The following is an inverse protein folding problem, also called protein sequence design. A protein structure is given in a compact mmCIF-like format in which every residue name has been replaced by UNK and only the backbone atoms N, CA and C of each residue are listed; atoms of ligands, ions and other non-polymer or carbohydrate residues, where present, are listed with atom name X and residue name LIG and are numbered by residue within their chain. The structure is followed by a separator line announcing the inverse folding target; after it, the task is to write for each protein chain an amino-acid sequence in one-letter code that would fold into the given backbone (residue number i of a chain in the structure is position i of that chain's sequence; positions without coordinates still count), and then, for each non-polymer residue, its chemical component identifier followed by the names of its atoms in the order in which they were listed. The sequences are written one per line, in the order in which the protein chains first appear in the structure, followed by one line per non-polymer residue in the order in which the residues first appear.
data_IF_463847968548
#
_entry.id   IF_463847968548
#
_cell.length_a   1.000
_cell.length_b   1.000
_cell.length_c   1.000
_cell.angle_alpha   90.00
_cell.angle_beta   90.00
_cell.angle_gamma   90.00
#
_symmetry.space_group_name_H-M   'P 1'
#
loop_
_entity.id
_entity.type
_entity.pdbx_description
1 polymer ?
#
# COMPACT_ATOMS: atom_id res chain seq x y z
N UNK A 1 3.84 18.73 -22.35
CA UNK A 1 5.01 19.43 -22.08
C UNK A 1 4.70 20.46 -21.01
N UNK A 2 3.88 21.76 -21.66
CA UNK A 2 3.83 22.62 -20.93
C UNK A 2 3.14 22.53 -19.46
N UNK A 3 2.12 21.84 -19.46
CA UNK A 3 1.28 21.29 -18.24
C UNK A 3 1.65 20.59 -16.73
N UNK A 4 3.01 19.79 -17.87
CA UNK A 4 3.77 19.27 -16.74
C UNK A 4 4.81 20.07 -15.69
N UNK A 5 5.27 21.39 -16.42
CA UNK A 5 6.08 21.88 -15.93
C UNK A 5 5.18 23.40 -15.28
N UNK A 6 4.10 23.32 -15.10
CA UNK A 6 2.84 23.95 -14.42
C UNK A 6 2.44 23.49 -13.22
N UNK A 7 2.83 21.89 -13.29
CA UNK A 7 1.97 21.38 -12.46
C UNK A 7 3.80 21.06 -11.00
N UNK A 8 4.77 20.70 -11.26
CA UNK A 8 5.86 21.25 -11.13
C UNK A 8 6.25 22.62 -10.18
N UNK A 9 6.25 23.26 -10.47
CA UNK A 9 6.00 24.99 -10.49
C UNK A 9 5.06 25.38 -9.28
N UNK A 10 3.93 25.13 -9.94
CA UNK A 10 3.11 25.02 -8.56
C UNK A 10 3.43 24.41 -7.15
N UNK A 11 3.56 22.87 -7.56
CA UNK A 11 4.34 22.06 -6.32
C UNK A 11 5.92 22.97 -5.52
N UNK A 12 6.41 23.30 -6.26
CA UNK A 12 7.47 24.24 -5.32
C UNK A 12 7.18 25.81 -5.04
N UNK A 13 6.05 26.40 -5.21
CA UNK A 13 5.92 27.52 -4.73
C UNK A 13 4.93 27.17 -3.95
N UNK A 14 3.82 26.62 -3.64
CA UNK A 14 3.24 25.91 -2.76
C UNK A 14 4.13 25.24 -1.35
N UNK A 15 5.44 24.81 -1.11
CA UNK A 15 6.49 24.55 -0.49
C UNK A 15 7.30 25.41 0.04
N UNK A 16 7.40 26.89 -0.47
CA UNK A 16 8.44 27.73 -0.04
C UNK A 16 7.20 28.57 0.91
N UNK A 17 6.17 28.57 0.93
CA UNK A 17 5.30 29.73 1.38
C UNK A 17 5.00 29.09 3.31
N UNK A 18 5.45 28.14 3.68
CA UNK A 18 5.46 27.39 4.94
C UNK A 18 6.68 28.23 5.94
N UNK A 19 7.04 29.63 6.24
CA UNK A 19 7.87 29.87 6.97
C UNK A 19 7.86 28.76 8.01
N UNK A 20 8.17 27.73 8.44
CA UNK A 20 8.34 26.46 10.11
C UNK A 20 9.11 27.70 10.99
N UNK A 21 8.56 27.76 11.81
CA UNK A 21 9.47 28.05 13.22
C UNK A 21 10.35 27.80 13.55
N UNK A 22 11.52 27.78 14.04
CA UNK A 22 12.76 26.91 14.09
C UNK A 22 12.53 26.14 15.09
N UNK A 23 12.82 24.50 14.99
CA UNK A 23 12.50 24.14 16.17
C UNK A 23 12.70 24.03 17.33
N UNK A 24 12.33 24.25 18.59
CA UNK A 24 12.60 24.49 20.11
C UNK A 24 14.27 23.14 20.45
N UNK A 25 14.76 23.80 20.66
CA UNK A 25 16.08 23.26 21.53
C UNK A 25 16.20 22.06 21.53
N UNK A 26 15.04 21.50 22.70
CA UNK A 26 14.51 20.36 22.68
C UNK A 26 13.98 19.14 22.01
N UNK A 27 14.26 19.94 20.41
CA UNK A 27 13.70 18.45 19.72
C UNK A 27 15.39 18.48 19.21
N UNK A 28 16.40 19.13 18.80
CA UNK A 28 17.77 18.81 18.73
C UNK A 28 17.95 17.62 19.50
N UNK A 29 17.95 17.97 20.86
CA UNK A 29 18.48 16.90 21.78
C UNK A 29 17.86 15.54 21.81
N UNK A 30 16.87 15.44 21.52
CA UNK A 30 16.04 14.20 21.30
C UNK A 30 16.74 13.09 20.14
N UNK A 31 17.62 13.76 19.61
CA UNK A 31 18.17 12.91 18.46
C UNK A 31 19.55 11.92 18.62
N UNK A 32 20.18 12.10 19.91
CA UNK A 32 21.07 11.39 20.72
C UNK A 32 20.99 10.62 21.20
N UNK A 33 19.35 10.06 21.97
CA UNK A 33 19.09 8.95 22.21
C UNK A 33 18.80 8.23 21.37
N UNK A 34 19.11 7.24 21.91
CA UNK A 34 19.48 5.50 20.76
C UNK A 34 18.45 5.75 20.12
N UNK A 35 17.68 5.21 18.94
CA UNK A 35 16.48 4.89 18.13
C UNK A 35 15.69 3.60 18.94
N UNK A 36 15.01 3.88 20.21
CA UNK A 36 14.06 2.79 20.55
C UNK A 36 12.83 2.31 19.50
N UNK A 37 12.36 1.11 20.32
CA UNK A 37 11.12 0.96 19.12
C UNK A 37 10.22 1.72 19.70
N UNK A 38 9.73 2.18 20.85
CA UNK A 38 8.92 3.10 21.69
C UNK A 38 9.12 4.46 20.74
N UNK A 39 10.12 4.94 20.39
CA UNK A 39 10.57 6.15 20.01
C UNK A 39 10.07 6.53 18.59
N UNK A 40 10.62 4.91 17.77
CA UNK A 40 9.69 5.25 16.72
C UNK A 40 8.32 4.78 16.45
N UNK A 41 7.97 3.92 17.31
CA UNK A 41 6.45 3.82 17.29
C UNK A 41 5.72 5.02 17.34
N UNK A 42 6.32 6.41 18.60
CA UNK A 42 6.19 7.06 18.79
C UNK A 42 6.24 8.53 17.58
N UNK A 43 6.98 8.01 16.78
CA UNK A 43 7.46 8.97 15.94
C UNK A 43 6.17 8.45 14.80
N UNK A 44 6.16 7.59 14.49
CA UNK A 44 4.97 7.00 13.24
C UNK A 44 3.51 7.35 14.06
N UNK A 45 3.40 7.19 15.02
CA UNK A 45 1.83 7.30 15.30
C UNK A 45 1.78 9.03 14.85
N UNK A 46 2.49 9.84 15.54
CA UNK A 46 3.29 11.58 15.71
C UNK A 46 2.42 11.77 14.04
N UNK A 47 3.36 11.11 13.18
CA UNK A 47 3.05 11.33 11.66
C UNK A 47 1.92 10.66 10.96
N UNK A 48 0.86 9.98 11.60
CA UNK A 48 -0.31 9.24 11.05
C UNK A 48 -1.48 9.97 11.67
N UNK A 49 -1.29 10.92 12.85
CA UNK A 49 -2.08 12.05 13.16
C UNK A 49 -1.93 13.16 12.31
N UNK A 50 -0.62 13.58 11.94
CA UNK A 50 -0.64 14.43 11.05
C UNK A 50 -0.70 14.63 9.88
N UNK A 51 -0.22 13.70 9.56
CA UNK A 51 -0.42 13.72 7.72
C UNK A 51 -0.68 12.21 7.22
N UNK A 52 -1.86 11.75 7.96
CA UNK A 52 -2.29 10.12 7.64
C UNK A 52 -2.40 9.49 6.42
N UNK A 53 -2.31 10.42 5.42
CA UNK A 53 -2.49 9.70 3.79
C UNK A 53 -1.04 9.40 3.89
N UNK A 54 -0.32 10.60 3.69
CA UNK A 54 1.20 10.53 3.29
C UNK A 54 1.92 9.35 3.97
N UNK A 55 1.54 9.81 5.34
CA UNK A 55 2.06 8.47 6.34
C UNK A 55 1.86 6.71 5.80
N UNK A 56 0.76 6.45 5.14
CA UNK A 56 0.30 5.61 4.69
C UNK A 56 0.66 5.12 3.61
N UNK A 57 1.09 6.12 2.50
CA UNK A 57 0.96 6.07 1.28
C UNK A 57 2.62 5.70 1.16
N UNK A 58 3.85 6.26 2.08
CA UNK A 58 5.11 6.24 2.03
C UNK A 58 5.16 4.73 2.97
N UNK A 59 4.82 4.60 3.97
CA UNK A 59 4.38 3.03 4.41
C UNK A 59 4.16 1.70 3.15
N UNK A 60 3.55 2.02 2.80
CA UNK A 60 2.64 0.91 1.81
C UNK A 60 3.58 0.79 0.71
N UNK A 61 4.30 2.05 0.19
CA UNK A 61 5.01 2.19 -0.95
C UNK A 61 6.62 1.53 -0.80
N UNK A 62 7.25 1.65 0.64
CA UNK A 62 8.26 1.09 1.17
C UNK A 62 7.87 -0.11 1.43
N UNK A 63 6.91 -0.80 1.91
CA UNK A 63 6.35 -2.18 2.13
C UNK A 63 5.72 -3.30 0.56
N UNK A 64 5.60 -2.09 -0.56
CA UNK A 64 5.14 -3.08 -1.77
C UNK A 64 7.06 -3.33 -2.31
N UNK A 65 7.69 -2.00 -2.08
CA UNK A 65 9.14 -2.20 -3.46
C UNK A 65 9.76 -3.03 -2.53
N UNK A 66 9.61 -3.65 -1.49
CA UNK A 66 10.30 -4.47 -0.70
C UNK A 66 9.72 -6.24 -0.79
N UNK A 67 8.81 -5.99 -0.37
CA UNK A 67 7.85 -7.20 -1.05
C UNK A 67 8.33 -7.95 -2.81
N UNK A 68 8.24 -7.09 -4.03
CA UNK A 68 8.76 -7.31 -5.15
C UNK A 68 9.73 -7.44 -4.85
N UNK A 69 10.84 -6.57 -4.41
CA UNK A 69 12.55 -7.04 -4.42
C UNK A 69 12.62 -8.48 -3.62
N UNK A 70 11.78 -8.82 -2.49
CA UNK A 70 12.05 -9.93 -1.70
C UNK A 70 11.35 -11.52 -2.80
N UNK A 71 9.72 -11.20 -3.71
CA UNK A 71 9.50 -12.20 -4.98
C UNK A 71 10.50 -12.01 -5.61
N UNK A 72 11.18 -11.18 -6.45
CA UNK A 72 12.24 -10.88 -7.33
C UNK A 72 13.08 -12.48 -6.58
N UNK A 73 13.84 -12.06 -5.43
CA UNK A 73 14.83 -13.15 -4.54
C UNK A 73 14.22 -14.69 -4.75
N UNK A 74 13.13 -14.26 -4.45
CA UNK A 74 12.60 -16.21 -4.44
C UNK A 74 12.50 -16.87 -5.72
N UNK A 75 11.89 -16.39 -6.93
CA UNK A 75 11.58 -16.48 -8.15
C UNK A 75 12.84 -16.64 -9.11
N UNK A 76 14.00 -15.77 -8.64
CA UNK A 76 14.92 -15.63 -9.75
C UNK A 76 16.00 -16.36 -9.87
N UNK A 77 16.44 -16.69 -11.54
CA UNK A 77 17.56 -17.31 -12.23
C UNK A 77 18.34 -16.27 -12.85
N UNK A 78 17.71 -14.95 -12.30
CA UNK A 78 18.07 -14.14 -13.54
C UNK A 78 18.34 -12.99 -12.64
N UNK A 79 18.75 -11.57 -13.40
CA UNK A 79 19.12 -10.34 -11.87
C UNK A 79 17.79 -9.72 -11.84
N UNK A 80 18.42 -8.58 -10.87
CA UNK A 80 16.93 -8.14 -9.88
C UNK A 80 16.43 -6.73 -11.28
N UNK A 81 14.86 -6.63 -11.43
CA UNK A 81 14.37 -5.80 -12.24
C UNK A 81 14.21 -4.64 -11.29
N UNK A 82 14.90 -3.78 -11.19
CA UNK A 82 14.75 -2.73 -10.67
C UNK A 82 12.93 -1.62 -11.08
N UNK A 83 13.16 -1.43 -12.03
CA UNK A 83 11.89 -0.80 -12.86
C UNK A 83 10.32 -1.74 -11.97
N UNK A 84 10.54 -3.02 -12.37
CA UNK A 84 9.53 -3.72 -11.63
C UNK A 84 9.38 -3.33 -10.00
N UNK A 85 10.47 -3.24 -9.09
CA UNK A 85 10.57 -2.80 -7.87
C UNK A 85 10.06 -1.37 -7.51
N UNK A 86 10.38 -0.27 -8.69
CA UNK A 86 10.01 0.41 -8.40
C UNK A 86 8.35 1.00 -8.62
N UNK A 87 7.71 0.23 -10.06
CA UNK A 87 6.43 0.47 -10.00
C UNK A 87 5.74 -0.30 -9.28
N UNK A 88 5.93 -1.30 -8.57
CA UNK A 88 5.62 -1.61 -7.14
C UNK A 88 5.55 -0.54 -6.15
N UNK A 89 6.73 0.17 -5.20
CA UNK A 89 6.49 0.96 -4.88
C UNK A 89 5.83 1.94 -4.93
N UNK A 90 5.46 2.41 -6.45
CA UNK A 90 4.19 3.78 -7.25
C UNK A 90 3.37 3.17 -6.87
N UNK A 91 2.96 1.72 -6.80
CA UNK A 91 1.51 1.53 -7.02
C UNK A 91 0.97 1.61 -5.08
N UNK A 92 1.84 1.03 -4.15
CA UNK A 92 1.65 1.49 -3.18
C UNK A 92 1.95 2.64 -2.35
N UNK A 93 2.51 3.56 -3.21
CA UNK A 93 2.44 4.63 -2.71
C UNK A 93 1.37 6.12 -2.89
N UNK A 94 0.99 5.99 -4.78
CA UNK A 94 0.32 6.74 -5.51
C UNK A 94 -1.17 6.06 -5.31
N UNK A 95 -1.57 4.41 -5.33
CA UNK A 95 -3.05 4.22 -5.48
C UNK A 95 -3.46 2.86 -3.99
N UNK A 96 -2.74 2.39 -3.47
CA UNK A 96 -2.64 1.60 -2.60
C UNK A 96 -2.96 2.22 -1.03
N UNK A 97 -1.96 3.05 -0.61
CA UNK A 97 -2.11 4.01 0.62
C UNK A 97 -3.04 5.12 0.58
N UNK A 98 -3.65 6.02 -0.48
CA UNK A 98 -4.67 6.70 -0.80
C UNK A 98 -6.32 5.93 -0.17
N UNK A 99 -6.02 4.94 -1.48
CA UNK A 99 -7.28 4.17 -1.42
C UNK A 99 -7.99 3.28 -0.48
N UNK A 100 -6.70 2.52 0.59
CA UNK A 100 -7.06 2.03 1.66
C UNK A 100 -7.24 3.07 2.63
N UNK A 101 -6.72 4.41 2.44
CA UNK A 101 -7.00 5.61 3.55
C UNK A 101 -8.69 5.64 3.68
N UNK A 102 -9.22 5.96 2.14
CA UNK A 102 -10.57 5.66 1.85
C UNK A 102 -11.24 4.92 1.83
N UNK A 103 -10.95 3.80 1.71
CA UNK A 103 -11.81 2.56 2.03
C UNK A 103 -12.11 1.89 3.48
N UNK A 104 -10.80 2.05 4.43
CA UNK A 104 -11.44 2.16 5.75
C UNK A 104 -11.71 3.12 6.21
N UNK A 105 -11.70 4.95 6.07
CA UNK A 105 -12.69 5.65 6.37
C UNK A 105 -14.10 5.41 5.97
N UNK A 106 -14.39 4.91 4.61
CA UNK A 106 -15.53 4.53 4.41
C UNK A 106 -16.36 3.25 5.27
N UNK A 107 -15.96 2.55 5.64
CA UNK A 107 -16.25 1.26 6.15
C UNK A 107 -15.97 1.76 7.59
N UNK A 108 -15.72 2.15 8.21
CA UNK A 108 -15.67 2.79 9.54
C UNK A 108 -16.96 3.62 9.44
N UNK A 109 -17.20 4.28 8.81
CA UNK A 109 -18.18 5.54 8.81
C UNK A 109 -19.86 4.68 8.88
N UNK A 110 -19.59 4.24 7.79
CA UNK A 110 -21.05 3.08 7.28
C UNK A 110 -21.44 1.58 8.68
N UNK A 111 -20.12 1.67 8.88
CA UNK A 111 -20.50 0.38 9.92
C UNK A 111 -19.08 0.75 11.24
N UNK A 112 -19.85 1.75 12.29
CA UNK A 112 -19.15 1.80 13.36
C UNK A 112 -19.35 1.32 14.37
N UNK A 113 -20.46 0.27 14.71
CA UNK A 113 -20.63 -0.82 15.59
C UNK A 113 -19.18 -1.31 15.65
N UNK A 114 -18.60 -1.52 16.50
CA UNK A 114 -18.03 -3.40 17.01
C UNK A 114 -18.61 -4.22 16.89
N UNK A 115 -17.80 -5.36 17.27
CA UNK A 115 -18.33 -6.62 17.51
C UNK A 115 -18.36 -7.58 16.01
N UNK A 116 -18.67 -9.02 15.90
CA UNK A 116 -18.19 -10.14 15.22
C UNK A 116 -18.76 -9.83 14.32
N UNK A 117 -20.24 -9.62 14.42
CA UNK A 117 -21.55 -8.99 12.58
C UNK A 117 -20.69 -7.89 11.71
N UNK A 118 -20.26 -6.72 12.50
CA UNK A 118 -19.52 -5.94 11.83
C UNK A 118 -18.32 -6.25 11.63
N UNK A 119 -17.86 -6.61 11.57
CA UNK A 119 -16.33 -7.03 11.66
C UNK A 119 -16.54 -8.40 9.99
N UNK A 120 -17.31 -9.13 10.45
CA UNK A 120 -17.90 -9.99 8.35
C UNK A 120 -18.04 -9.06 7.89
N UNK A 121 -19.28 -7.92 8.18
CA UNK A 121 -19.72 -7.18 6.88
C UNK A 121 -18.20 -6.68 6.41
N UNK A 122 -17.81 -6.19 6.99
CA UNK A 122 -16.39 -5.42 6.62
C UNK A 122 -15.62 -6.27 5.96
N UNK A 123 -15.09 -7.11 6.40
CA UNK A 123 -14.39 -7.97 5.75
C UNK A 123 -14.74 -8.69 4.31
N UNK A 124 -16.35 -8.93 4.45
CA UNK A 124 -16.88 -9.23 3.50
C UNK A 124 -16.98 -8.46 2.11
N UNK A 125 -17.20 -7.09 2.48
CA UNK A 125 -17.14 -5.83 1.50
C UNK A 125 -15.57 -5.86 0.87
N UNK A 126 -14.30 -5.76 1.81
CA UNK A 126 -13.44 -5.81 1.58
C UNK A 126 -12.80 -6.55 0.30
N UNK A 127 -13.49 -8.14 0.90
CA UNK A 127 -13.19 -9.07 -0.60
C UNK A 127 -14.04 -9.07 -1.62
N UNK A 128 -14.87 -8.52 -1.56
CA UNK A 128 -15.76 -8.05 -2.46
C UNK A 128 -15.63 -6.66 -3.83
N UNK A 129 -15.26 -5.93 -2.87
CA UNK A 129 -14.87 -5.03 -3.73
C UNK A 129 -13.90 -4.51 -3.47
N UNK A 130 -12.70 -4.51 -2.37
CA UNK A 130 -11.12 -3.82 -2.81
C UNK A 130 -10.80 -4.26 -2.99
N UNK A 131 -10.65 -5.91 -2.60
CA UNK A 131 -9.46 -6.56 -3.09
C UNK A 131 -9.25 -6.89 -4.68
N UNK A 132 -10.43 -7.58 -5.06
CA UNK A 132 -10.45 -7.49 -6.52
C UNK A 132 -10.17 -6.61 -7.53
N UNK A 133 -10.65 -5.49 -6.58
CA UNK A 133 -10.28 -3.78 -7.60
C UNK A 133 -8.47 -3.76 -7.68
N UNK A 134 -7.77 -3.55 -6.43
CA UNK A 134 -6.89 -3.81 -6.13
C UNK A 134 -5.76 -4.80 -6.75
N UNK A 135 -6.03 -5.92 -7.00
CA UNK A 135 -5.44 -7.06 -7.71
C UNK A 135 -5.55 -6.87 -9.18
N UNK A 136 -6.83 -6.02 -9.69
CA UNK A 136 -7.10 -5.64 -10.93
C UNK A 136 -5.70 -4.49 -11.71
N UNK A 137 -5.94 -3.12 -10.65
CA UNK A 137 -4.87 -2.51 -10.75
C UNK A 137 -3.41 -2.71 -10.32
N UNK A 138 -2.77 -3.27 -9.76
CA UNK A 138 -1.20 -4.21 -9.22
C UNK A 138 -1.05 -4.82 -10.70
N UNK A 139 -1.97 -5.62 -11.26
CA UNK A 139 -1.47 -6.54 -12.96
C UNK A 139 -1.55 -5.75 -13.70
N UNK A 140 -2.36 -4.36 -13.96
CA UNK A 140 -2.20 -3.52 -14.76
C UNK A 140 -0.66 -3.13 -14.94
N UNK A 141 -0.49 -2.50 -13.64
CA UNK A 141 0.91 -1.87 -13.34
C UNK A 141 1.77 -2.62 -13.91
N UNK A 142 2.15 -3.63 -13.04
CA UNK A 142 3.01 -4.89 -13.29
C UNK A 142 3.05 -5.37 -14.94
N UNK A 143 2.02 -5.20 -15.74
CA UNK A 143 2.10 -5.69 -17.23
C UNK A 143 2.52 -4.66 -18.04
N UNK A 144 2.54 -3.34 -17.38
CA UNK A 144 2.51 -2.12 -17.99
C UNK A 144 4.14 -1.50 -17.35
N UNK A 145 5.30 -2.19 -16.80
CA UNK A 145 5.76 -2.16 -16.29
C UNK A 145 7.20 -2.77 -16.84
N UNK A 146 6.41 -4.55 -17.45
CA UNK A 146 6.96 -5.18 -18.29
C UNK A 146 7.48 -5.08 -19.68
N UNK A 147 6.02 -5.09 -19.90
CA UNK A 147 5.60 -4.63 -21.34
C UNK A 147 5.52 -3.45 -22.12
N UNK A 148 5.69 -2.63 -21.07
CA UNK A 148 5.37 -0.92 -21.80
C UNK A 148 3.27 -0.56 -21.85
N UNK A 149 3.31 0.06 -21.97
CA UNK A 149 1.75 0.86 -21.77
C UNK A 149 0.66 0.49 -22.87
N UNK A 150 1.24 0.61 -24.20
CA UNK A 150 0.53 -0.59 -24.92
C UNK A 150 0.15 -1.56 -25.01
N UNK A 151 1.00 -2.78 -24.53
CA UNK A 151 0.96 -3.85 -24.76
C UNK A 151 0.43 -4.56 -23.32
N UNK A 152 1.11 -3.28 -22.36
CA UNK A 152 0.30 -4.01 -20.95
C UNK A 152 -1.50 -3.56 -20.88
N UNK A 153 -1.91 -2.74 -21.45
CA UNK A 153 -3.17 -2.50 -21.50
C UNK A 153 -3.70 -3.56 -22.47
N UNK A 154 -3.48 -3.89 -23.33
CA UNK A 154 -3.55 -5.07 -24.70
C UNK A 154 -3.93 -6.27 -23.61
N UNK A 155 -2.48 -6.86 -22.99
CA UNK A 155 -2.77 -8.20 -22.29
C UNK A 155 -3.40 -8.04 -21.25
N UNK A 156 -3.41 -7.57 -20.27
CA UNK A 156 -4.67 -6.88 -19.30
C UNK A 156 -5.73 -7.57 -18.88
N UNK A 157 -7.03 -7.58 -19.99
CA UNK A 157 -7.74 -8.20 -19.81
C UNK A 157 -7.70 -10.55 -19.71
N UNK A 158 -6.87 -10.28 -20.58
CA UNK A 158 -5.92 -12.18 -20.21
C UNK A 158 -5.83 -12.38 -19.07
N UNK A 159 -4.84 -11.48 -18.54
CA UNK A 159 -4.62 -11.44 -17.36
C UNK A 159 -5.56 -11.71 -16.12
N UNK A 160 -6.57 -10.66 -16.41
CA UNK A 160 -7.57 -11.05 -15.23
C UNK A 160 -8.20 -12.12 -15.65
N UNK A 161 -8.90 -12.63 -16.55
CA UNK A 161 -9.15 -14.41 -16.97
C UNK A 161 -8.67 -15.10 -16.48
N UNK A 162 -7.36 -15.25 -16.36
CA UNK A 162 -6.69 -16.31 -16.15
C UNK A 162 -6.24 -16.07 -14.37
N UNK A 163 -5.78 -15.25 -13.58
CA UNK A 163 -5.64 -15.13 -12.19
C UNK A 163 -6.21 -14.35 -11.26
N UNK A 164 -7.48 -13.90 -11.88
CA UNK A 164 -8.01 -12.92 -10.77
C UNK A 164 -8.75 -13.45 -10.09
N UNK A 165 -9.41 -14.85 -10.52
CA UNK A 165 -10.14 -15.90 -9.65
C UNK A 165 -9.57 -16.65 -8.45
N UNK A 166 -8.68 -16.81 -8.97
CA UNK A 166 -7.59 -17.97 -8.13
C UNK A 166 -6.88 -16.47 -7.08
N UNK A 167 -6.26 -15.67 -7.15
CA UNK A 167 -5.98 -14.65 -6.93
C UNK A 167 -6.77 -14.73 -5.57
N UNK A 168 -7.97 -14.16 -6.01
CA UNK A 168 -9.44 -13.58 -5.05
C UNK A 168 -9.53 -15.10 -4.02
N UNK A 169 -9.50 -16.25 -4.46
CA UNK A 169 -9.94 -17.27 -3.54
C UNK A 169 -8.66 -17.47 -2.45
N UNK A 170 -7.41 -17.30 -2.92
CA UNK A 170 -6.29 -17.25 -2.03
C UNK A 170 -6.24 -15.89 -1.26
N UNK A 171 -6.94 -14.68 -1.71
CA UNK A 171 -7.57 -13.78 -0.71
C UNK A 171 -8.52 -14.17 -0.02
N UNK A 172 -9.75 -15.02 0.12
CA UNK A 172 -10.21 -15.42 1.13
C UNK A 172 -9.77 -16.45 2.14
N UNK A 173 -8.76 -16.95 2.02
CA UNK A 173 -7.92 -18.13 2.76
C UNK A 173 -6.89 -16.96 3.59
N UNK A 174 -6.80 -15.34 2.92
CA UNK A 174 -5.90 -14.51 4.00
C UNK A 174 -6.13 -13.59 4.73
N UNK A 175 -7.18 -12.86 4.15
CA UNK A 175 -7.80 -11.53 4.52
C UNK A 175 -8.64 -11.78 5.07
N UNK A 176 -9.79 -12.58 5.51
CA UNK A 176 -10.66 -12.47 6.91
C UNK A 176 -9.70 -12.82 8.21
N UNK A 177 -8.68 -13.71 8.11
CA UNK A 177 -8.02 -14.26 9.32
C UNK A 177 -6.76 -12.26 9.58
N UNK A 178 -6.73 -11.75 8.47
CA UNK A 178 -6.18 -10.20 9.11
C UNK A 178 -7.18 -9.22 9.55
N UNK A 179 -8.35 -9.41 9.11
CA UNK A 179 -9.31 -8.66 9.28
C UNK A 179 -10.29 -8.97 10.94
N UNK A 180 -10.36 -10.17 11.30
CA UNK A 180 -10.45 -10.66 12.73
C UNK A 180 -9.51 -9.89 13.48
N UNK A 181 -8.31 -10.45 12.62
CA UNK A 181 -7.61 -9.95 14.27
C UNK A 181 -7.50 -8.61 14.32
N UNK A 182 -7.38 -7.70 12.87
CA UNK A 182 -7.23 -6.29 13.01
C UNK A 182 -8.34 -5.59 13.52
N UNK A 183 -9.76 -6.04 13.33
CA UNK A 183 -10.92 -5.31 13.96
C UNK A 183 -11.48 -6.00 15.96
N UNK A 184 -10.74 -6.89 15.64
CA UNK A 184 -11.09 -8.11 17.14
C UNK A 184 -10.26 -7.62 18.55
N UNK A 185 -8.88 -7.38 17.83
CA UNK A 185 -7.98 -7.07 18.66
C UNK A 185 -6.82 -6.03 19.05
N UNK A 186 -6.46 -5.32 17.66
CA UNK A 186 -5.84 -4.37 17.23
C UNK A 186 -6.28 -2.82 17.58
N UNK A 187 -5.84 -1.85 18.56
CA UNK A 187 -6.27 -0.81 18.69
C UNK A 187 -6.05 -0.26 17.54
N UNK A 188 -7.76 0.46 17.12
CA UNK A 188 -7.53 1.22 15.64
C UNK A 188 -6.46 1.95 15.26
N UNK A 189 -5.56 2.93 16.08
CA UNK A 189 -4.90 3.68 15.73
C UNK A 189 -3.76 2.83 15.25
N UNK A 190 -3.36 1.14 15.36
CA UNK A 190 -2.18 0.51 14.81
C UNK A 190 -2.43 -0.31 14.10
N UNK A 191 -3.97 -0.41 13.49
CA UNK A 191 -4.39 -1.14 12.50
C UNK A 191 -3.63 -0.79 11.09
N UNK A 192 -3.37 0.03 10.64
CA UNK A 192 -2.46 0.51 9.47
C UNK A 192 -1.37 0.06 9.39
N UNK A 193 -0.77 -0.19 10.44
CA UNK A 193 0.36 -0.63 10.49
C UNK A 193 0.61 -2.21 10.65
N UNK A 194 -0.55 -2.92 11.64
CA UNK A 194 -0.80 -4.11 11.12
C UNK A 194 -1.13 -4.60 9.86
N UNK A 195 -1.90 -4.22 9.24
CA UNK A 195 -2.83 -4.41 7.59
C UNK A 195 -1.11 -3.86 6.80
N UNK A 196 -0.18 -3.43 6.76
CA UNK A 196 0.46 -3.22 6.45
C UNK A 196 1.84 -3.97 6.23
N UNK A 197 1.72 -4.30 7.36
CA UNK A 197 2.56 -5.66 7.76
C UNK A 197 2.55 -7.16 7.06
N UNK A 198 1.02 -7.63 7.26
CA UNK A 198 0.47 -8.34 6.22
C UNK A 198 0.20 -8.20 5.02
N UNK A 199 0.03 -7.34 4.31
CA UNK A 199 0.17 -6.38 2.97
C UNK A 199 1.73 -7.04 2.91
N UNK A 200 2.77 -7.14 3.27
CA UNK A 200 4.28 -7.44 2.83
C UNK A 200 3.76 -8.71 2.31
N UNK A 201 3.30 -9.84 3.02
CA UNK A 201 3.08 -10.93 2.73
C UNK A 201 2.60 -11.53 1.45
N UNK A 202 1.48 -10.75 2.08
CA UNK A 202 0.31 -10.39 0.50
C UNK A 202 0.94 -10.20 -0.94
N UNK A 203 2.00 -8.89 -0.74
CA UNK A 203 2.45 -8.29 -1.64
C UNK A 203 3.11 -9.45 -2.91
N UNK A 204 3.96 -9.97 -1.82
CA UNK A 204 5.26 -11.35 -2.22
C UNK A 204 4.68 -11.94 -2.91
N UNK A 205 3.09 -12.23 -2.32
CA UNK A 205 1.96 -13.37 -3.75
C UNK A 205 1.93 -13.10 -4.46
N UNK A 206 1.37 -11.45 -4.71
CA UNK A 206 0.99 -10.78 -5.69
C UNK A 206 1.92 -10.52 -6.63
N UNK A 207 3.09 -10.39 -6.29
CA UNK A 207 4.01 -9.98 -7.42
C UNK A 207 4.58 -11.42 -7.98
N UNK A 208 4.51 -12.54 -7.09
CA UNK A 208 4.76 -13.82 -7.91
C UNK A 208 3.75 -14.03 -9.00
N UNK A 209 2.31 -13.63 -8.42
CA UNK A 209 1.71 -14.23 -9.21
C UNK A 209 1.35 -13.30 -11.03
N UNK A 210 1.67 -11.57 -10.65
CA UNK A 210 1.68 -11.15 -11.53
C UNK A 210 3.55 -11.69 -12.70
N UNK A 211 3.93 -11.74 -12.37
CA UNK A 211 5.17 -12.33 -12.80
C UNK A 211 4.97 -13.57 -13.82
N UNK A 212 3.72 -13.95 -13.62
CA UNK A 212 3.18 -15.50 -14.62
C UNK A 212 3.23 -15.01 -15.68
N UNK A 213 3.74 -15.20 -16.68
CA UNK A 213 3.20 -15.01 -18.60
C UNK A 213 1.84 -15.33 -18.81
N UNK A 214 1.22 -14.46 -19.39
CA UNK A 214 -0.06 -14.55 -20.02
C UNK A 214 0.03 -15.87 -21.22
N UNK A 215 -0.21 -16.85 -20.91
CA UNK A 215 0.01 -18.35 -22.02
C UNK A 215 -1.37 -17.80 -23.42
#
# INVERSE_FOLDING_TARGET
MRLLRSLIIAAMIAGAAARRPAPPRAAVMRLRGGLSVGSLAASYGAALSTNPILTKSVTAGAIFGLSDATAQTISSDGGRDWARTAVSCLVGLCYFGPAAHAWYDTVFRLFPEGGVKSTLIKSALGQMFFGPTFTCVFFLASLVAVLGLRQGLASWPGKIKQDLVATWAAGLGFWPFVDLVSYGFIPAKWIPLFVNSCSFVWTIYLSLQAAKTVD
#
